data_IF_318414964995
#
_entry.id   IF_318414964995
#
_cell.length_a   1.000
_cell.length_b   1.000
_cell.length_c   1.000
_cell.angle_alpha   90.00
_cell.angle_beta   90.00
_cell.angle_gamma   90.00
#
_symmetry.space_group_name_H-M   'P 1'
#
loop_
_entity.id
_entity.type
_entity.pdbx_description
1 polymer ?
#
# COMPACT_ATOMS: atom_id res chain seq x y z
N UNK A 1 9.91 -12.69 2.76
CA UNK A 1 9.97 -12.90 3.75
C UNK A 1 8.48 -13.95 3.46
N UNK A 2 8.93 -15.04 3.66
CA UNK A 2 7.82 -16.23 3.35
C UNK A 2 7.76 -17.10 4.42
N UNK A 3 6.40 -17.37 5.03
CA UNK A 3 5.51 -17.58 6.29
C UNK A 3 4.67 -18.93 5.59
N UNK A 4 4.42 -20.16 5.98
CA UNK A 4 3.58 -21.26 6.21
C UNK A 4 3.54 -21.51 7.25
N UNK A 5 1.95 -21.80 7.65
CA UNK A 5 1.33 -22.20 8.50
C UNK A 5 0.04 -23.10 8.06
N UNK A 6 -0.40 -23.81 9.49
CA UNK A 6 -1.54 -25.26 8.74
C UNK A 6 -1.87 -24.95 9.72
N UNK A 7 -3.49 -25.18 9.36
CA UNK A 7 -4.68 -25.12 9.63
C UNK A 7 -5.37 -26.48 10.03
N UNK A 8 -5.33 -27.24 10.81
CA UNK A 8 -5.61 -28.35 11.39
C UNK A 8 -7.11 -28.52 10.99
N UNK A 9 -7.31 -29.50 10.23
CA UNK A 9 -9.34 -29.86 9.58
C UNK A 9 -10.10 -29.79 10.71
N UNK A 10 -9.66 -30.43 11.54
CA UNK A 10 -10.25 -30.86 12.91
C UNK A 10 -11.06 -29.32 14.04
N UNK A 11 -9.89 -27.98 13.75
CA UNK A 11 -10.22 -27.15 14.00
C UNK A 11 -11.02 -26.39 13.17
N UNK A 12 -11.03 -26.63 12.12
CA UNK A 12 -12.02 -25.80 11.21
C UNK A 12 -13.38 -25.84 11.40
N UNK A 13 -13.47 -27.54 11.38
CA UNK A 13 -14.88 -28.84 11.60
C UNK A 13 -15.44 -28.05 12.68
N UNK A 14 -14.99 -27.44 13.91
CA UNK A 14 -15.25 -27.13 15.33
C UNK A 14 -15.87 -25.40 15.19
N UNK A 15 -15.10 -25.09 14.35
CA UNK A 15 -15.21 -23.34 14.01
C UNK A 15 -16.78 -23.39 13.13
N UNK A 16 -16.35 -24.27 12.08
CA UNK A 16 -17.90 -23.67 11.33
C UNK A 16 -18.77 -24.41 11.97
N UNK A 17 -18.89 -25.43 12.99
CA UNK A 17 -19.62 -25.96 13.28
C UNK A 17 -20.84 -25.05 14.52
N UNK A 18 -19.61 -24.20 15.15
CA UNK A 18 -19.96 -23.27 15.99
C UNK A 18 -20.87 -22.30 15.64
N UNK A 19 -20.89 -22.11 14.49
CA UNK A 19 -21.78 -21.13 13.22
C UNK A 19 -22.55 -21.25 12.63
N UNK A 20 -22.58 -22.99 12.78
CA UNK A 20 -23.72 -22.99 11.71
C UNK A 20 -24.79 -23.33 12.46
N UNK A 21 -24.98 -24.04 13.78
CA UNK A 21 -25.48 -24.66 14.52
C UNK A 21 -26.37 -23.23 15.61
N UNK A 22 -27.60 -23.56 16.16
CA UNK A 22 -28.20 -22.80 17.04
C UNK A 22 -27.51 -23.41 18.53
N UNK A 23 -27.54 -22.28 19.40
CA UNK A 23 -27.17 -22.55 21.21
C UNK A 23 -28.07 -23.48 21.14
N UNK A 24 -29.27 -24.32 20.91
CA UNK A 24 -30.59 -25.26 21.63
C UNK A 24 -30.09 -26.43 20.56
N UNK A 25 -28.80 -26.64 19.59
CA UNK A 25 -29.26 -27.92 18.53
C UNK A 25 -27.61 -28.16 19.06
N UNK A 26 -27.66 -29.34 19.43
CA UNK A 26 -26.57 -30.52 19.65
C UNK A 26 -25.56 -30.52 18.81
N UNK A 27 -25.86 -30.31 17.36
CA UNK A 27 -25.12 -30.23 15.54
C UNK A 27 -24.80 -31.54 15.24
N UNK A 28 -25.12 -32.69 16.48
CA UNK A 28 -24.62 -34.49 16.09
C UNK A 28 -25.37 -34.51 14.54
N UNK A 29 -25.88 -34.19 13.44
CA UNK A 29 -26.18 -34.15 12.15
C UNK A 29 -25.41 -33.51 11.30
N UNK A 30 -25.06 -32.44 12.03
CA UNK A 30 -23.81 -31.79 10.95
C UNK A 30 -22.49 -32.65 10.31
N UNK A 31 -22.60 -32.57 9.51
CA UNK A 31 -21.49 -33.27 8.43
C UNK A 31 -20.64 -31.92 8.01
N UNK A 32 -19.18 -32.17 8.22
CA UNK A 32 -18.07 -31.16 7.41
C UNK A 32 -17.61 -32.12 6.35
N UNK A 33 -17.48 -31.34 4.95
CA UNK A 33 -16.74 -31.98 4.02
C UNK A 33 -16.18 -30.67 3.59
N UNK A 34 -14.82 -31.11 2.89
CA UNK A 34 -14.01 -29.93 2.60
C UNK A 34 -13.30 -31.26 1.15
N UNK A 35 -13.89 -30.55 0.14
CA UNK A 35 -13.20 -31.19 -1.01
C UNK A 35 -11.80 -30.27 -1.20
N UNK A 36 -11.09 -31.04 -2.37
CA UNK A 36 -9.46 -30.14 -2.84
C UNK A 36 -9.76 -28.86 -3.19
N UNK A 37 -9.21 -28.03 -2.76
CA UNK A 37 -9.44 -26.78 -3.18
C UNK A 37 -7.79 -25.88 -3.36
N UNK A 38 -7.29 -25.11 -4.08
CA UNK A 38 -6.46 -24.12 -4.26
C UNK A 38 -7.03 -22.79 -4.45
N UNK A 39 -6.71 -21.79 -3.94
CA UNK A 39 -6.89 -20.09 -4.06
C UNK A 39 -5.46 -19.93 -3.75
N UNK A 40 -5.26 -18.48 -4.53
CA UNK A 40 -3.98 -17.65 -4.85
C UNK A 40 -5.07 -16.13 -4.87
N UNK A 41 -4.58 -15.39 -3.64
CA UNK A 41 -4.82 -13.78 -3.38
C UNK A 41 -4.06 -13.13 -3.35
N UNK A 42 -3.15 -11.63 -3.88
CA UNK A 42 -2.92 -10.78 -3.52
C UNK A 42 -3.02 -9.81 -2.65
N UNK A 43 -2.28 -9.71 -1.58
CA UNK A 43 -2.50 -8.69 -0.61
C UNK A 43 -1.91 -7.53 -0.34
N UNK A 44 -2.43 -6.47 -0.27
CA UNK A 44 -1.70 -5.00 0.09
C UNK A 44 -1.38 -4.70 1.44
N UNK A 45 -0.89 -4.66 1.93
CA UNK A 45 -0.86 -4.28 3.37
C UNK A 45 0.30 -3.45 3.87
N UNK A 46 -0.35 -2.15 4.68
CA UNK A 46 0.58 -1.85 5.32
C UNK A 46 1.09 -1.96 6.89
N UNK A 47 2.38 -1.66 6.96
CA UNK A 47 2.85 -2.53 8.32
C UNK A 47 3.35 -1.66 9.28
N UNK A 48 3.20 -1.91 10.45
CA UNK A 48 3.91 -0.84 11.41
C UNK A 48 4.50 -0.08 11.67
N UNK A 49 5.85 0.04 10.76
CA UNK A 49 6.55 0.74 10.39
C UNK A 49 6.08 2.29 9.47
N UNK A 50 5.24 2.13 9.58
CA UNK A 50 4.38 3.56 8.36
C UNK A 50 4.74 4.74 9.13
N UNK A 51 5.48 5.89 8.63
CA UNK A 51 5.96 7.21 9.44
C UNK A 51 4.60 8.21 9.10
N UNK A 52 3.35 7.67 8.38
CA UNK A 52 2.35 8.25 8.69
C UNK A 52 2.66 10.12 7.11
N UNK A 53 3.45 9.79 6.79
CA UNK A 53 3.58 10.58 5.57
C UNK A 53 2.45 11.10 4.52
N UNK A 54 1.38 10.23 4.33
CA UNK A 54 0.78 9.88 3.71
C UNK A 54 0.71 10.24 1.70
N UNK A 55 1.98 10.01 1.77
CA UNK A 55 2.70 9.73 0.28
C UNK A 55 1.90 8.62 -0.35
N UNK A 56 1.18 7.72 0.08
CA UNK A 56 0.59 6.52 -0.45
C UNK A 56 -0.70 6.90 -1.10
N UNK A 57 -1.50 8.15 0.06
CA UNK A 57 -2.65 8.04 0.15
C UNK A 57 -2.99 9.39 -1.32
N UNK A 58 -1.74 10.14 -1.07
CA UNK A 58 -1.79 11.07 -2.23
C UNK A 58 -1.30 10.57 -4.05
N UNK A 59 -0.72 9.51 -4.21
CA UNK A 59 -0.78 8.64 -5.08
C UNK A 59 -1.60 7.87 -5.69
N UNK A 60 -2.73 7.10 -4.53
CA UNK A 60 -3.85 6.48 -4.68
C UNK A 60 -4.80 6.58 -5.97
N UNK A 61 -4.62 6.15 -7.60
CA UNK A 61 -5.60 6.81 -8.66
C UNK A 61 -7.26 6.56 -8.18
N UNK A 62 -7.58 5.76 -6.91
CA UNK A 62 -9.00 4.89 -6.86
C UNK A 62 -9.00 5.02 -5.54
N UNK A 63 -8.61 6.53 -4.92
CA UNK A 63 -8.88 6.96 -3.14
C UNK A 63 -8.93 5.94 -2.39
N UNK A 64 -8.18 4.40 -2.60
CA UNK A 64 -8.62 3.42 -1.62
C UNK A 64 -7.57 3.50 -0.25
N UNK A 65 -7.21 4.32 -0.15
CA UNK A 65 -6.29 4.41 1.25
C UNK A 65 -7.07 5.50 2.13
N UNK A 66 -7.34 5.23 3.38
CA UNK A 66 -7.79 5.93 4.40
C UNK A 66 -6.29 6.56 4.79
N UNK A 67 -6.64 7.83 5.11
CA UNK A 67 -5.13 8.98 5.35
C UNK A 67 -4.55 8.54 6.83
N UNK A 68 -3.27 8.46 6.85
CA UNK A 68 -2.78 8.36 8.33
C UNK A 68 -3.28 9.39 8.89
N UNK A 69 -2.68 9.86 10.68
CA UNK A 69 -2.75 11.22 11.93
C UNK A 69 -2.11 10.44 12.68
N UNK A 70 -1.82 11.45 13.38
CA UNK A 70 -1.05 11.21 14.76
C UNK A 70 -1.38 9.72 15.35
N UNK A 71 -2.81 9.55 15.56
CA UNK A 71 -2.79 8.63 16.11
C UNK A 71 -3.05 7.23 15.57
N UNK A 72 -3.28 6.99 14.33
CA UNK A 72 -3.93 5.81 13.50
C UNK A 72 -2.35 5.95 12.14
N UNK A 73 -1.90 4.53 11.55
CA UNK A 73 -1.42 4.46 10.45
C UNK A 73 -2.30 4.40 9.28
N UNK A 74 -1.90 4.92 8.01
CA UNK A 74 -2.45 4.94 6.91
C UNK A 74 -3.72 3.04 6.65
N UNK A 75 -4.33 3.28 6.06
CA UNK A 75 -5.26 2.12 6.02
C UNK A 75 -5.86 1.68 4.33
N UNK A 76 -5.18 0.53 4.11
CA UNK A 76 -5.74 -0.03 2.96
C UNK A 76 -7.69 -0.34 2.87
N UNK A 77 -8.40 -0.04 1.69
CA UNK A 77 -9.64 0.03 1.89
C UNK A 77 -10.00 -1.06 0.62
N UNK A 78 -11.23 -2.00 0.99
CA UNK A 78 -11.65 -2.63 0.46
C UNK A 78 -11.71 -2.38 -1.26
N UNK A 79 -11.78 -1.35 -1.65
CA UNK A 79 -12.09 -0.43 -3.00
C UNK A 79 -10.38 -0.52 -3.44
N UNK A 80 -9.60 -1.03 -3.12
CA UNK A 80 -8.37 -1.40 -3.47
C UNK A 80 -8.27 -2.12 -4.51
N UNK A 81 -7.56 -1.80 -6.14
CA UNK A 81 -7.51 -2.12 -7.31
C UNK A 81 -6.29 -3.18 -7.39
N UNK A 82 -5.27 -2.51 -6.37
CA UNK A 82 -4.15 -3.68 -6.65
C UNK A 82 -3.71 -3.26 -7.56
N UNK A 83 -2.88 -1.97 -8.10
CA UNK A 83 -2.11 -1.19 -9.17
C UNK A 83 -1.03 -1.44 -8.76
N UNK A 84 -0.52 -1.35 -7.46
CA UNK A 84 0.73 -1.79 -6.72
C UNK A 84 1.47 -0.19 -6.85
N UNK A 85 1.02 1.19 -6.94
CA UNK A 85 1.71 1.58 -6.87
C UNK A 85 2.27 3.21 -5.85
N UNK A 86 1.62 2.34 -4.27
CA UNK A 86 1.59 2.84 -3.21
C UNK A 86 2.61 1.87 -2.90
N UNK A 87 3.00 0.49 -2.96
CA UNK A 87 3.78 -0.29 -2.54
C UNK A 87 5.26 0.00 -3.39
N UNK A 88 5.35 0.77 -4.42
CA UNK A 88 6.65 1.53 -5.18
C UNK A 88 7.02 3.12 -4.46
N UNK A 89 5.74 3.70 -3.99
CA UNK A 89 5.82 5.09 -3.44
C UNK A 89 6.19 4.97 -2.19
N UNK A 90 5.98 4.43 -1.40
CA UNK A 90 6.14 4.13 0.14
C UNK A 90 7.95 4.79 0.28
N UNK A 91 8.29 5.61 0.92
CA UNK A 91 9.49 6.02 0.79
C UNK A 91 10.50 4.87 2.26
N UNK A 92 9.56 4.81 2.85
CA UNK A 92 10.30 3.58 3.82
C UNK A 92 9.92 2.31 3.37
N UNK A 93 9.19 1.49 2.54
CA UNK A 93 8.98 0.37 2.10
C UNK A 93 7.57 -0.05 3.03
N UNK A 94 6.95 0.75 4.02
CA UNK A 94 6.42 0.22 4.86
C UNK A 94 4.88 -0.52 4.16
N UNK A 95 4.59 -0.69 2.87
CA UNK A 95 3.47 -0.91 2.53
C UNK A 95 4.10 -2.16 1.70
N UNK A 96 3.49 -3.52 2.00
CA UNK A 96 4.04 -4.74 1.63
C UNK A 96 2.72 -5.47 0.32
N UNK A 97 3.00 -6.22 -0.94
CA UNK A 97 2.49 -6.85 -1.66
C UNK A 97 2.67 -8.08 -0.78
N UNK A 98 1.61 -8.69 -0.60
CA UNK A 98 2.10 -10.37 -0.19
C UNK A 98 0.95 -11.46 -1.14
N UNK A 99 1.75 -12.20 -1.70
CA UNK A 99 0.97 -13.36 -2.36
C UNK A 99 0.72 -14.95 -1.75
N UNK A 100 -0.47 -14.87 -1.16
CA UNK A 100 -1.07 -15.81 -0.42
C UNK A 100 -1.79 -16.62 -1.12
N UNK A 101 -1.09 -17.84 -0.69
CA UNK A 101 -1.65 -19.25 -1.82
C UNK A 101 -2.28 -20.17 -0.45
N UNK A 102 -3.11 -20.45 -0.72
CA UNK A 102 -3.96 -21.76 0.85
C UNK A 102 -4.28 -23.16 -0.42
N UNK A 103 -3.98 -24.04 -0.16
CA UNK A 103 -4.32 -25.44 -0.56
C UNK A 103 -4.54 -26.33 0.77
N UNK A 104 -5.62 -27.55 0.12
CA UNK A 104 -6.23 -28.34 0.96
C UNK A 104 -5.93 -29.29 -0.39
N UNK A 105 -5.65 -30.78 -0.11
CA UNK A 105 -6.11 -31.78 -0.75
C UNK A 105 -6.22 -33.19 0.10
N UNK A 106 -7.65 -33.24 0.05
CA UNK A 106 -8.31 -34.27 0.95
C UNK A 106 -8.20 -35.61 0.28
N UNK A 107 -7.85 -35.73 -0.98
CA UNK A 107 -7.70 -37.23 -1.76
C UNK A 107 -5.99 -37.67 -1.15
N UNK A 108 -5.22 -36.64 -1.25
CA UNK A 108 -4.14 -37.06 -0.52
C UNK A 108 -3.74 -37.55 1.07
N UNK A 109 -5.44 -37.31 1.48
CA UNK A 109 -5.18 -38.06 3.29
C UNK A 109 -4.86 -36.61 4.19
N UNK A 110 -4.81 -34.79 3.32
CA UNK A 110 -4.47 -34.11 3.98
C UNK A 110 -5.04 -33.79 5.41
N UNK A 111 -4.87 -33.66 6.32
CA UNK A 111 -5.11 -33.34 7.70
C UNK A 111 -5.28 -31.84 8.17
N UNK A 112 -4.46 -31.16 7.42
CA UNK A 112 -4.44 -29.58 7.35
C UNK A 112 -4.56 -28.70 6.31
N UNK A 113 -4.60 -27.48 6.44
CA UNK A 113 -5.65 -26.58 5.41
C UNK A 113 -3.73 -26.12 5.40
N UNK A 114 -2.87 -25.65 4.29
CA UNK A 114 -1.63 -25.22 4.13
C UNK A 114 -1.87 -23.74 3.86
N UNK A 115 -1.23 -22.86 4.21
CA UNK A 115 -1.27 -21.25 4.21
C UNK A 115 0.11 -21.19 3.57
N UNK A 116 0.40 -20.20 2.80
CA UNK A 116 1.52 -19.76 2.32
C UNK A 116 1.78 -18.39 1.55
N UNK A 117 2.29 -17.71 3.06
CA UNK A 117 2.50 -15.95 2.37
C UNK A 117 3.67 -15.37 1.93
N UNK A 118 3.55 -14.75 1.05
CA UNK A 118 5.06 -15.03 0.07
C UNK A 118 5.09 -13.37 0.12
N UNK A 119 6.39 -12.63 0.31
CA UNK A 119 6.19 -11.13 0.08
C UNK A 119 6.81 -10.90 -0.97
N UNK A 120 6.37 -10.36 -2.29
CA UNK A 120 6.81 -9.93 -3.59
C UNK A 120 7.60 -8.69 -2.84
N UNK A 121 8.50 -8.57 -3.71
CA UNK A 121 9.23 -7.21 -3.80
C UNK A 121 9.23 -6.09 -5.10
N UNK A 122 8.62 -5.33 -5.25
CA UNK A 122 8.29 -4.48 -6.05
C UNK A 122 9.51 -3.17 -6.51
N UNK A 123 9.80 -2.97 -7.47
CA UNK A 123 10.51 -1.78 -7.41
C UNK A 123 10.19 -0.22 -7.11
N UNK A 124 11.04 0.29 -6.48
CA UNK A 124 10.54 1.50 -5.66
C UNK A 124 10.79 2.77 -6.67
N UNK A 125 9.35 3.92 -6.78
CA UNK A 125 9.82 4.82 -7.68
C UNK A 125 11.03 5.95 -7.05
N UNK A 126 11.67 6.96 -7.65
CA UNK A 126 12.58 7.64 -7.15
C UNK A 126 12.22 8.88 -6.60
N UNK A 127 12.21 8.82 -5.26
CA UNK A 127 11.50 10.02 -4.56
C UNK A 127 12.67 11.52 -4.27
N UNK A 128 12.37 12.13 -4.63
CA UNK A 128 13.65 13.49 -5.33
C UNK A 128 13.24 15.17 -4.25
N UNK A 129 13.49 14.96 -3.39
CA UNK A 129 13.91 16.40 -2.46
C UNK A 129 14.89 17.31 -2.86
N UNK A 130 13.55 17.96 -3.59
CA UNK A 130 14.12 19.52 -4.35
C UNK A 130 14.77 20.38 -3.47
N UNK A 131 13.87 21.12 -2.59
CA UNK A 131 14.03 21.80 -1.46
C UNK A 131 13.23 21.32 0.13
N UNK A 132 13.36 21.76 0.68
CA UNK A 132 12.31 21.73 2.12
C UNK A 132 12.84 23.06 2.70
N UNK A 133 12.23 23.75 3.76
CA UNK A 133 12.49 24.84 4.13
C UNK A 133 11.29 24.74 5.40
N UNK A 134 11.68 25.78 6.60
CA UNK A 134 10.75 26.02 8.03
C UNK A 134 10.44 27.51 7.56
N UNK A 135 9.33 28.06 7.86
CA UNK A 135 9.32 29.45 7.93
C UNK A 135 9.15 29.89 9.98
N UNK A 136 10.26 30.32 10.29
CA UNK A 136 10.15 30.88 11.62
C UNK A 136 9.13 31.52 12.20
N UNK A 137 8.48 32.60 11.13
CA UNK A 137 7.56 33.39 12.02
C UNK A 137 6.21 32.95 12.41
N UNK A 138 6.22 31.43 12.25
CA UNK A 138 4.55 31.11 12.76
C UNK A 138 5.44 29.59 13.67
N UNK A 139 6.01 29.76 15.01
CA UNK A 139 6.50 28.33 15.73
C UNK A 139 5.37 27.69 16.15
N UNK A 140 4.74 26.33 16.01
CA UNK A 140 3.88 25.64 16.07
C UNK A 140 4.95 24.47 16.68
N UNK A 141 4.38 23.77 17.63
CA UNK A 141 5.22 22.31 18.17
C UNK A 141 5.37 21.35 16.73
N UNK A 142 6.81 21.26 17.19
CA UNK A 142 7.21 20.22 15.99
C UNK A 142 7.40 18.80 16.70
N UNK A 143 7.22 18.33 17.52
CA UNK A 143 7.84 17.15 18.59
C UNK A 143 7.41 16.01 17.56
N UNK A 144 6.16 15.89 16.63
CA UNK A 144 5.93 14.95 16.12
C UNK A 144 6.59 14.74 14.63
N UNK A 145 6.99 15.74 13.98
CA UNK A 145 8.03 16.48 12.56
C UNK A 145 9.16 15.27 13.16
N UNK A 146 10.06 15.89 14.53
CA UNK A 146 11.17 14.98 14.96
C UNK A 146 11.19 13.75 15.39
N UNK A 147 9.83 13.33 15.72
CA UNK A 147 9.33 11.97 16.16
C UNK A 147 9.64 10.94 14.69
N UNK A 148 8.78 11.20 14.21
CA UNK A 148 8.52 10.51 12.95
C UNK A 148 9.32 10.75 11.86
N UNK A 149 10.35 11.47 11.96
CA UNK A 149 11.61 11.96 10.82
C UNK A 149 12.49 10.23 10.84
N UNK A 150 12.23 9.71 9.99
CA UNK A 150 12.87 8.10 9.44
C UNK A 150 14.05 8.50 9.54
N UNK A 151 14.71 9.51 9.19
CA UNK A 151 16.23 9.61 9.11
C UNK A 151 16.99 10.65 10.25
N UNK A 152 16.21 10.70 10.87
CA UNK A 152 16.70 12.05 11.55
C UNK A 152 17.16 13.47 11.02
N UNK A 153 16.39 13.72 10.28
CA UNK A 153 17.10 14.52 9.24
C UNK A 153 15.89 16.34 9.78
N UNK A 154 15.30 15.94 10.80
CA UNK A 154 14.22 16.52 10.98
C UNK A 154 14.30 16.53 13.15
N UNK A 155 15.35 17.62 13.05
CA UNK A 155 15.70 17.54 14.73
C UNK A 155 14.88 18.65 15.34
N UNK A 156 15.49 18.99 16.63
CA UNK A 156 14.98 20.39 17.76
C UNK A 156 16.43 20.64 18.23
N UNK A 157 16.46 21.87 18.57
CA UNK A 157 17.63 21.97 19.21
C UNK A 157 17.61 23.32 19.66
N UNK A 158 18.42 23.67 20.94
CA UNK A 158 18.61 24.76 21.26
C UNK A 158 19.39 26.05 20.30
N UNK A 159 18.95 27.39 20.99
CA UNK A 159 19.91 28.54 20.20
C UNK A 159 21.45 28.60 20.29
N UNK A 160 22.19 27.81 21.10
CA UNK A 160 23.36 27.12 20.80
C UNK A 160 23.71 26.75 20.04
N UNK A 161 22.87 25.56 18.83
CA UNK A 161 23.27 25.54 18.21
C UNK A 161 23.42 26.23 16.61
N UNK A 162 22.43 27.05 16.87
CA UNK A 162 22.28 27.98 15.52
C UNK A 162 23.53 28.98 15.34
N UNK A 163 23.57 29.54 16.47
CA UNK A 163 24.85 30.19 16.72
C UNK A 163 26.12 29.44 16.29
N UNK A 164 26.47 28.53 16.86
CA UNK A 164 27.69 27.66 16.83
C UNK A 164 28.17 27.44 15.29
N UNK A 165 26.86 26.86 14.50
CA UNK A 165 26.84 26.65 12.75
C UNK A 165 26.41 28.18 12.43
N UNK A 166 26.33 29.31 12.86
CA UNK A 166 26.50 30.16 11.98
C UNK A 166 25.10 30.55 11.52
N UNK A 167 24.00 29.86 11.81
CA UNK A 167 22.56 30.15 11.12
C UNK A 167 21.71 30.89 11.23
N UNK A 168 21.41 31.89 10.40
CA UNK A 168 20.42 33.04 10.49
C UNK A 168 18.99 32.16 9.82
N UNK A 169 18.17 32.85 10.98
CA UNK A 169 16.69 32.38 10.80
C UNK A 169 15.78 33.77 10.81
N UNK A 170 16.25 34.90 10.81
CA UNK A 170 15.42 35.92 10.61
C UNK A 170 14.74 36.00 11.60
N UNK A 171 14.91 35.43 13.30
CA UNK A 171 13.95 35.60 14.14
C UNK A 171 15.08 35.78 15.72
N UNK A 172 14.41 36.69 16.56
CA UNK A 172 15.56 36.15 18.08
C UNK A 172 15.22 35.19 18.53
N UNK A 173 16.63 34.26 18.98
CA UNK A 173 15.99 33.25 19.16
C UNK A 173 16.36 33.09 20.87
N UNK A 174 15.82 32.61 21.73
CA UNK A 174 15.55 31.94 22.95
C UNK A 174 16.74 30.85 23.19
N UNK A 175 17.00 31.02 24.96
CA UNK A 175 18.10 29.94 25.04
C UNK A 175 17.39 28.77 25.63
N UNK A 176 16.29 28.96 26.33
CA UNK A 176 15.51 28.06 26.69
C UNK A 176 14.37 27.19 26.21
N UNK A 177 14.20 27.29 24.86
CA UNK A 177 13.45 27.40 23.55
C UNK A 177 13.74 26.19 22.87
N UNK A 178 13.31 25.01 22.10
CA UNK A 178 13.88 24.17 20.91
C UNK A 178 13.18 25.08 19.93
N UNK A 179 13.94 25.13 18.99
CA UNK A 179 13.64 25.66 17.47
C UNK A 179 14.20 24.21 16.47
N UNK A 180 12.71 24.14 15.09
CA UNK A 180 13.27 23.10 14.42
C UNK A 180 14.58 23.24 13.52
N UNK A 181 15.04 22.01 12.92
CA UNK A 181 16.42 22.32 12.25
C UNK A 181 16.28 20.70 11.30
N UNK A 182 16.43 21.23 10.19
CA UNK A 182 16.37 20.29 8.81
C UNK A 182 17.56 20.14 8.09
N UNK A 183 18.83 18.99 7.98
CA UNK A 183 19.31 18.58 7.81
C UNK A 183 19.39 17.86 6.50
N UNK A 184 19.42 18.91 5.00
CA UNK A 184 19.41 19.02 3.87
C UNK A 184 19.50 17.23 3.23
N UNK A 185 20.91 17.32 3.99
CA UNK A 185 21.91 15.84 3.35
C UNK A 185 20.77 14.50 3.65
N UNK A 186 20.19 14.78 4.54
CA UNK A 186 19.40 13.47 5.64
C UNK A 186 18.31 13.29 5.28
N UNK A 187 17.85 14.12 4.85
CA UNK A 187 16.11 14.52 4.36
C UNK A 187 15.45 13.64 2.81
N UNK A 188 14.74 12.41 3.11
CA UNK A 188 14.68 11.81 1.92
C UNK A 188 13.15 12.21 1.39
N UNK A 189 12.53 13.54 1.38
CA UNK A 189 11.65 13.92 1.24
C UNK A 189 10.07 13.16 1.41
N UNK A 190 9.88 12.61 2.25
CA UNK A 190 8.90 11.50 2.78
C UNK A 190 7.71 12.30 3.03
N UNK A 191 8.03 13.85 3.57
CA UNK A 191 7.02 14.84 3.77
C UNK A 191 6.28 14.73 4.91
N UNK A 192 6.78 13.44 6.64
CA UNK A 192 6.16 13.29 7.04
C UNK A 192 6.02 14.74 7.94
N UNK A 193 6.89 15.35 8.08
CA UNK A 193 6.87 16.54 8.74
C UNK A 193 6.39 17.68 8.29
N UNK A 194 5.40 17.61 6.71
CA UNK A 194 4.47 18.48 6.33
C UNK A 194 2.78 17.95 6.63
N UNK A 195 3.01 17.01 7.00
CA UNK A 195 1.56 16.13 7.52
C UNK A 195 1.23 16.15 8.85
N UNK A 196 2.33 16.72 9.86
CA UNK A 196 2.13 17.09 11.40
C UNK A 196 2.11 18.54 11.16
N UNK A 197 2.25 19.21 10.70
CA UNK A 197 2.69 21.01 10.87
C UNK A 197 1.40 21.38 10.64
N UNK A 198 0.90 21.95 11.79
CA UNK A 198 -0.59 22.58 11.96
C UNK A 198 -0.42 23.64 11.16
N UNK A 199 0.39 24.36 11.10
CA UNK A 199 0.22 25.94 10.83
C UNK A 199 0.89 25.76 8.90
N UNK A 200 1.44 24.63 8.28
CA UNK A 200 2.18 24.97 7.30
C UNK A 200 3.19 25.52 7.08
N UNK A 201 4.32 25.70 8.19
CA UNK A 201 5.77 26.25 8.39
C UNK A 201 6.95 25.68 7.44
N UNK A 202 6.66 23.90 7.60
CA UNK A 202 7.35 22.99 6.70
C UNK A 202 6.54 23.14 5.03
N UNK A 203 7.82 23.72 4.64
CA UNK A 203 7.09 23.17 2.88
C UNK A 203 8.61 22.63 2.11
N UNK A 204 7.65 21.83 1.54
CA UNK A 204 8.43 20.60 0.94
C UNK A 204 8.26 20.68 -0.77
N UNK A 205 9.26 21.28 -1.26
CA UNK A 205 9.12 20.93 -3.01
C UNK A 205 9.85 19.48 -3.33
N UNK A 206 9.41 18.22 -3.82
CA UNK A 206 10.01 17.40 -4.41
C UNK A 206 9.29 16.54 -5.83
N UNK A 207 10.32 16.35 -6.20
CA UNK A 207 9.40 15.35 -7.39
C UNK A 207 9.51 13.72 -7.03
N UNK A 208 8.57 12.94 -7.98
CA UNK A 208 8.19 11.69 -7.59
C UNK A 208 8.45 11.07 -9.05
N UNK A 209 9.13 10.73 -9.28
CA UNK A 209 9.79 9.25 -10.53
C UNK A 209 8.46 8.57 -11.12
N UNK A 210 8.31 8.19 -12.67
CA UNK A 210 7.24 7.48 -13.50
C UNK A 210 7.17 6.10 -12.48
N UNK A 211 6.02 6.07 -12.69
CA UNK A 211 5.66 4.51 -11.96
C UNK A 211 6.24 3.52 -13.05
N UNK A 212 6.76 2.52 -12.29
CA UNK A 212 7.69 1.25 -12.98
C UNK A 212 6.51 0.24 -13.23
N UNK A 213 6.03 -0.32 -14.49
CA UNK A 213 5.15 -1.24 -14.86
C UNK A 213 5.90 -2.48 -14.64
N UNK A 214 5.68 -3.72 -13.91
CA UNK A 214 6.27 -4.94 -14.06
C UNK A 214 5.42 -6.17 -14.32
N UNK A 215 4.22 -5.74 -15.14
CA UNK A 215 3.53 -6.32 -15.93
C UNK A 215 2.77 -5.81 -17.22
N UNK A 216 2.64 -6.48 -17.50
CA UNK A 216 1.79 -6.23 -18.94
C UNK A 216 0.71 -6.81 -19.11
N UNK A 217 -0.56 -6.18 -19.87
CA UNK A 217 -1.77 -6.81 -19.98
C UNK A 217 -1.18 -7.61 -21.24
N UNK A 218 -1.86 -8.58 -21.55
CA UNK A 218 -1.94 -9.26 -22.56
C UNK A 218 -3.55 -9.89 -22.98
N UNK A 219 -3.46 -9.91 -24.16
CA UNK A 219 -5.50 -9.78 -24.86
C UNK A 219 -5.41 -10.75 -25.57
N UNK A 220 -5.97 -12.08 -25.38
CA UNK A 220 -6.92 -13.00 -26.11
C UNK A 220 -7.75 -12.46 -27.12
N UNK A 221 -7.60 -12.17 -28.32
CA UNK A 221 -8.51 -11.41 -29.29
C UNK A 221 -9.70 -12.40 -29.70
N UNK A 222 -9.39 -14.03 -29.27
CA UNK A 222 -10.29 -15.34 -30.18
C UNK A 222 -11.01 -15.92 -28.94
N UNK A 223 -10.37 -15.47 -27.54
CA UNK A 223 -10.94 -15.73 -26.23
C UNK A 223 -11.99 -14.88 -26.26
N UNK A 224 -12.08 -13.42 -26.45
CA UNK A 224 -12.39 -12.01 -26.20
C UNK A 224 -14.03 -12.57 -26.81
N UNK A 225 -15.21 -12.39 -25.76
CA UNK A 225 -16.86 -12.89 -26.01
C UNK A 225 -17.35 -11.17 -26.17
N UNK A 226 -16.64 -9.88 -26.16
CA UNK A 226 -17.37 -8.96 -26.46
C UNK A 226 -18.27 -8.66 -25.10
N UNK A 227 -18.34 -8.99 -23.91
CA UNK A 227 -18.95 -8.54 -22.65
C UNK A 227 -19.13 -7.65 -22.28
N UNK A 228 -17.90 -6.58 -22.75
CA UNK A 228 -17.79 -4.74 -22.06
C UNK A 228 -17.43 -4.53 -20.60
N UNK A 229 -17.19 -5.95 -20.48
CA UNK A 229 -17.33 -5.94 -18.34
C UNK A 229 -15.07 -5.39 -18.11
N UNK A 230 -14.50 -5.78 -19.14
CA UNK A 230 -13.14 -5.12 -19.24
C UNK A 230 -13.01 -3.43 -19.03
N UNK A 231 -13.83 -2.99 -19.74
CA UNK A 231 -14.14 -1.58 -20.43
C UNK A 231 -15.09 -0.55 -19.62
N UNK A 232 -16.28 -1.30 -18.62
CA UNK A 232 -17.19 -0.91 -17.59
C UNK A 232 -16.40 -0.82 -16.60
N UNK A 233 -15.17 -1.60 -16.35
CA UNK A 233 -14.51 -2.09 -14.80
C UNK A 233 -13.46 -1.06 -14.87
N UNK A 234 -13.10 -0.70 -16.11
CA UNK A 234 -11.60 0.13 -15.58
C UNK A 234 -11.89 1.51 -14.95
N UNK A 235 -10.89 1.76 -14.11
CA UNK A 235 -11.13 2.86 -13.09
C UNK A 235 -10.49 4.19 -13.79
N UNK A 236 -9.72 4.18 -14.82
CA UNK A 236 -8.90 4.83 -15.52
C UNK A 236 -8.98 5.14 -17.16
N UNK A 237 -10.30 4.31 -17.52
CA UNK A 237 -10.62 4.57 -18.71
C UNK A 237 -9.74 4.45 -20.05
N UNK A 238 -9.04 3.08 -19.28
CA UNK A 238 -7.49 2.77 -20.40
C UNK A 238 -7.66 1.75 -21.05
N UNK A 239 -8.76 1.02 -20.76
CA UNK A 239 -9.10 -0.32 -21.93
C UNK A 239 -10.76 -0.22 -22.71
N UNK A 240 -10.94 -0.58 -23.75
CA UNK A 240 -12.33 -0.61 -24.61
C UNK A 240 -12.40 -1.31 -25.71
N UNK A 241 -13.64 -1.29 -26.00
CA UNK A 241 -13.89 -2.67 -27.49
C UNK A 241 -13.88 -1.17 -28.52
N UNK A 242 -13.47 -1.75 -29.30
CA UNK A 242 -13.37 -1.09 -31.04
C UNK A 242 -14.00 -1.95 -32.15
N UNK A 243 -14.82 -1.79 -32.50
CA UNK A 243 -14.41 -2.78 -34.16
C UNK A 243 -14.88 -4.22 -33.19
N UNK A 244 -15.38 -4.75 -32.24
CA UNK A 244 -15.07 -6.32 -31.45
C UNK A 244 -13.91 -6.88 -31.14
N UNK A 245 -12.63 -5.83 -31.22
CA UNK A 245 -11.71 -5.67 -30.65
C UNK A 245 -11.45 -4.95 -28.94
N UNK A 246 -10.74 -5.31 -27.94
CA UNK A 246 -10.19 -5.07 -27.23
C UNK A 246 -9.08 -4.38 -27.64
N UNK A 247 -9.13 -2.70 -26.87
CA UNK A 247 -7.89 -1.91 -27.33
C UNK A 247 -7.53 -1.71 -26.22
N UNK A 248 -6.23 -1.44 -25.67
CA UNK A 248 -5.44 -0.85 -24.79
C UNK A 248 -4.81 0.53 -24.77
N UNK A 249 -4.76 1.22 -24.63
CA UNK A 249 -3.88 2.59 -24.02
C UNK A 249 -2.88 2.34 -22.89
N UNK A 250 -1.80 2.10 -23.02
CA UNK A 250 -0.51 1.78 -22.02
C UNK A 250 -0.27 3.18 -21.43
N UNK A 251 -0.44 4.26 -21.73
CA UNK A 251 -0.16 4.82 -20.58
C UNK A 251 -1.05 5.44 -19.95
N UNK A 252 -2.69 5.36 -20.17
CA UNK A 252 -3.19 5.10 -19.21
C UNK A 252 -3.23 3.98 -17.86
N UNK A 253 -3.18 2.68 -18.80
CA UNK A 253 -3.58 1.70 -18.07
C UNK A 253 -2.33 1.44 -16.55
N UNK A 254 -3.13 1.93 -15.20
CA UNK A 254 -2.45 1.52 -14.26
C UNK A 254 -1.92 0.09 -13.72
N UNK A 255 -2.09 -0.74 -14.64
CA UNK A 255 -1.90 -2.19 -14.12
C UNK A 255 -2.80 -2.27 -13.26
N UNK A 256 -3.92 -2.90 -12.43
CA UNK A 256 -4.79 -2.84 -11.62
C UNK A 256 -5.11 -3.84 -12.30
N UNK A 257 -5.75 -5.19 -11.60
CA UNK A 257 -6.42 -6.56 -11.26
C UNK A 257 -8.26 -6.32 -12.12
N UNK A 258 -8.88 -5.26 -12.24
CA UNK A 258 -10.25 -5.10 -12.62
C UNK A 258 -10.74 -5.77 -13.75
N UNK A 259 -9.72 -5.25 -15.07
CA UNK A 259 -10.19 -6.12 -16.29
C UNK A 259 -10.03 -7.77 -16.43
N UNK A 260 -8.68 -8.28 -15.54
CA UNK A 260 -8.52 -9.69 -15.66
C UNK A 260 -9.42 -9.80 -14.49
N UNK A 261 -10.30 -10.07 -13.55
CA UNK A 261 -10.61 -10.55 -12.41
C UNK A 261 -12.34 -10.22 -12.74
N UNK A 262 -12.44 -9.37 -13.81
CA UNK A 262 -14.30 -9.57 -14.32
C UNK A 262 -14.36 -9.66 -15.20
N UNK A 263 -13.00 -10.50 -15.92
CA UNK A 263 -12.83 -11.24 -17.23
C UNK A 263 -13.74 -12.94 -17.47
N UNK A 264 -14.96 -13.01 -18.12
CA UNK A 264 -15.15 -14.52 -17.64
C UNK A 264 -14.83 -15.39 -18.41
N UNK A 265 -14.22 -15.32 -19.74
CA UNK A 265 -13.72 -15.88 -20.48
C UNK A 265 -11.99 -16.26 -20.31
N UNK A 266 -11.28 -15.66 -19.00
CA UNK A 266 -9.62 -15.37 -19.26
C UNK A 266 -9.19 -15.33 -20.32
N UNK A 267 -9.91 -14.37 -21.23
CA UNK A 267 -9.01 -13.42 -22.59
C UNK A 267 -8.31 -12.41 -22.15
N UNK A 268 -8.00 -11.82 -20.93
CA UNK A 268 -7.15 -10.80 -20.23
C UNK A 268 -6.18 -11.12 -19.39
N UNK A 269 -4.91 -11.54 -19.41
CA UNK A 269 -3.95 -12.17 -18.56
C UNK A 269 -2.66 -11.24 -17.68
N UNK A 270 -2.53 -11.31 -17.44
CA UNK A 270 -1.21 -10.36 -16.57
C UNK A 270 0.56 -11.13 -16.73
N UNK A 271 1.04 -10.84 -17.45
CA UNK A 271 2.58 -11.68 -17.65
C UNK A 271 3.73 -10.18 -17.26
N UNK A 272 4.36 -11.22 -15.82
CA UNK A 272 5.35 -10.26 -15.12
C UNK A 272 6.97 -9.39 -16.34
N UNK A 273 7.17 -8.83 -16.80
CA UNK A 273 8.57 -7.81 -17.08
C UNK A 273 9.84 -8.72 -16.72
N UNK A 274 10.29 -9.06 -17.64
CA UNK A 274 11.44 -9.32 -17.55
C UNK A 274 13.14 -8.15 -17.14
#
# INVERSE_FOLDING_TARGET
MNISFDKQISSLEREILLKSVEIHDSGDDFQFELNKFFSQKEIIAIAPRCIRCNMCVDQCPVDAIEPANIFKIAKITHDCVKCEICVQTCPVSAIKLIDNKVSYNHDEGDEAIEYNLASISRPHRVVRMNDISIDYSDLANYDNCAKFCPTDAFTLEFKSYFEELGIDVDIELEDDVLYPVINKKLCIGCGACVQFCENDSVKLDRTIGPIVHTKNLEINQDECVNCYLCEENCPVEAIWLDEEKVVLNNDKCIRCINCTSHCPVGALNFVEID
#
